data_IF_721712598950
#
_entry.id   IF_721712598950
#
_cell.length_a   1.000
_cell.length_b   1.000
_cell.length_c   1.000
_cell.angle_alpha   90.00
_cell.angle_beta   90.00
_cell.angle_gamma   90.00
#
_symmetry.space_group_name_H-M   'P 1'
#
loop_
_entity.id
_entity.type
_entity.pdbx_description
1 polymer ?
#
# COMPACT_ATOMS: atom_id res chain seq x y z
N UNK A 1 -67.56 19.84 -19.71
CA UNK A 1 -67.77 18.20 -19.91
C UNK A 1 -65.93 18.40 -19.54
N UNK A 2 -65.74 17.62 -19.32
CA UNK A 2 -65.71 16.54 -18.41
C UNK A 2 -64.72 16.21 -17.42
N UNK A 3 -64.87 15.89 -16.17
CA UNK A 3 -64.16 14.46 -14.98
C UNK A 3 -62.40 14.54 -14.95
N UNK A 4 -61.77 14.95 -14.15
CA UNK A 4 -62.27 14.30 -12.65
C UNK A 4 -60.88 13.78 -12.28
N UNK A 5 -60.41 13.63 -10.90
CA UNK A 5 -61.14 14.11 -9.65
C UNK A 5 -59.84 14.15 -8.62
N UNK A 6 -60.40 14.73 -7.39
CA UNK A 6 -59.86 14.86 -6.32
C UNK A 6 -58.82 13.35 -5.97
N UNK A 7 -58.09 13.78 -4.58
CA UNK A 7 -59.13 13.16 -3.37
C UNK A 7 -57.80 14.21 -2.32
N UNK A 8 -58.24 14.73 -1.20
CA UNK A 8 -57.73 15.91 -0.51
C UNK A 8 -58.25 14.63 0.87
N UNK A 9 -57.10 14.63 1.79
CA UNK A 9 -57.21 13.71 3.22
C UNK A 9 -56.67 14.50 4.11
N UNK A 10 -56.74 15.44 5.04
CA UNK A 10 -57.41 15.86 6.59
C UNK A 10 -56.46 15.23 7.60
N UNK A 11 -55.58 16.03 8.50
CA UNK A 11 -55.57 15.45 10.04
C UNK A 11 -56.58 15.19 10.38
N UNK A 12 -56.81 13.75 11.69
CA UNK A 12 -56.49 13.90 12.48
C UNK A 12 -55.54 13.63 13.67
N UNK A 13 -56.16 14.69 15.03
CA UNK A 13 -55.51 14.58 16.65
C UNK A 13 -56.69 13.61 17.26
N UNK A 14 -55.66 12.93 17.87
CA UNK A 14 -56.62 12.00 19.17
C UNK A 14 -55.77 11.92 19.91
N UNK A 15 -56.46 12.31 21.22
CA UNK A 15 -55.86 12.82 22.81
C UNK A 15 -56.13 11.41 23.53
N UNK A 16 -54.94 11.13 24.55
CA UNK A 16 -56.35 11.07 25.76
C UNK A 16 -55.31 11.09 27.21
N UNK A 17 -56.16 11.56 27.83
CA UNK A 17 -55.83 12.06 29.18
C UNK A 17 -55.52 10.78 30.01
N UNK A 18 -54.87 10.89 31.05
CA UNK A 18 -54.71 11.77 31.94
C UNK A 18 -54.37 10.69 33.27
N UNK A 19 -54.05 11.92 34.27
CA UNK A 19 -53.49 11.27 35.85
C UNK A 19 -52.56 12.08 36.12
N UNK A 20 -51.79 13.03 36.94
CA UNK A 20 -52.83 13.44 38.40
C UNK A 20 -51.33 13.53 39.12
N UNK A 21 -50.63 14.16 40.00
CA UNK A 21 -50.96 14.60 41.14
C UNK A 21 -50.20 15.86 41.10
N UNK A 22 -50.60 16.97 42.20
CA UNK A 22 -50.47 18.63 43.02
C UNK A 22 -49.57 18.64 43.58
N UNK A 23 -48.74 19.89 43.73
CA UNK A 23 -47.97 20.53 44.58
C UNK A 23 -47.80 21.86 44.35
N UNK A 24 -48.54 23.06 45.02
CA UNK A 24 -48.51 24.24 44.92
C UNK A 24 -47.17 24.87 44.92
N UNK A 25 -47.48 26.51 45.55
CA UNK A 25 -46.49 27.05 44.46
C UNK A 25 -45.51 27.65 45.44
N UNK A 26 -44.14 27.98 44.45
CA UNK A 26 -43.01 29.05 44.90
C UNK A 26 -42.94 30.40 44.05
N UNK A 27 -42.93 31.27 44.53
CA UNK A 27 -42.35 32.61 43.52
C UNK A 27 -41.06 32.86 43.60
N UNK A 28 -40.71 32.91 42.42
CA UNK A 28 -39.38 33.96 42.19
C UNK A 28 -39.58 35.36 41.11
N UNK A 29 -39.50 36.51 41.62
CA UNK A 29 -39.65 37.12 40.75
C UNK A 29 -38.62 37.62 39.20
N UNK A 30 -39.24 37.96 37.91
CA UNK A 30 -38.44 39.12 37.34
C UNK A 30 -38.67 38.95 36.25
N UNK A 31 -39.92 39.39 35.64
CA UNK A 31 -40.10 39.98 34.33
C UNK A 31 -39.58 41.07 33.98
N UNK A 32 -38.66 40.81 33.12
CA UNK A 32 -38.06 42.52 32.39
C UNK A 32 -38.37 42.20 30.95
N UNK A 33 -39.04 43.45 30.25
CA UNK A 33 -39.89 43.44 29.42
C UNK A 33 -38.95 43.51 27.95
N UNK A 34 -39.14 42.89 26.77
CA UNK A 34 -38.21 43.23 25.51
C UNK A 34 -39.26 44.38 25.16
N UNK A 35 -38.22 45.34 24.64
CA UNK A 35 -38.72 46.14 23.38
C UNK A 35 -38.99 45.53 22.03
N UNK A 36 -40.03 46.07 21.55
CA UNK A 36 -40.33 45.61 20.34
C UNK A 36 -39.14 46.20 19.16
N UNK A 37 -38.56 45.84 18.69
CA UNK A 37 -37.45 46.64 18.04
C UNK A 37 -37.87 46.19 16.30
N UNK A 38 -38.16 47.63 15.47
CA UNK A 38 -38.82 47.60 13.83
C UNK A 38 -37.07 46.80 13.23
N UNK A 39 -38.36 45.89 12.27
CA UNK A 39 -37.68 45.43 11.22
C UNK A 39 -36.98 46.85 10.11
N UNK A 40 -36.14 46.99 9.96
CA UNK A 40 -34.97 47.39 8.90
C UNK A 40 -33.47 47.61 9.28
N UNK A 41 -32.88 47.19 8.33
CA UNK A 41 -31.20 47.70 8.64
C UNK A 41 -30.26 45.80 8.74
N UNK A 42 -30.42 44.83 8.53
CA UNK A 42 -29.42 44.15 8.48
C UNK A 42 -28.54 44.37 7.27
N UNK A 43 -27.80 45.18 7.40
CA UNK A 43 -26.19 45.13 6.99
C UNK A 43 -25.61 44.36 6.45
N UNK A 44 -25.86 43.12 5.79
CA UNK A 44 -25.05 42.10 5.33
C UNK A 44 -23.52 42.50 4.73
N UNK A 45 -22.91 42.28 5.89
CA UNK A 45 -21.27 42.24 5.74
C UNK A 45 -20.96 41.10 4.80
N UNK A 46 -20.78 40.79 3.86
CA UNK A 46 -20.39 39.81 2.76
C UNK A 46 -19.30 39.91 2.61
N UNK A 47 -18.93 38.81 3.86
CA UNK A 47 -17.35 38.66 3.37
C UNK A 47 -16.63 37.77 2.37
N UNK A 48 -16.42 38.46 1.22
CA UNK A 48 -15.92 38.51 0.16
C UNK A 48 -14.53 37.74 0.06
N UNK A 49 -14.96 36.13 -0.01
CA UNK A 49 -14.33 35.18 -0.05
C UNK A 49 -13.59 35.56 -1.68
N UNK A 50 -12.43 35.65 -1.33
CA UNK A 50 -11.26 36.60 -2.37
C UNK A 50 -11.03 34.62 -2.94
N UNK A 51 -11.49 34.96 -4.60
CA UNK A 51 -11.19 33.65 -4.93
C UNK A 51 -9.49 33.29 -5.31
N UNK A 52 -9.02 32.11 -4.52
CA UNK A 52 -7.46 32.46 -4.70
C UNK A 52 -7.03 31.20 -3.65
N UNK A 53 -7.80 30.76 -2.75
CA UNK A 53 -7.15 30.08 -1.59
C UNK A 53 -8.02 28.13 -1.34
N UNK A 54 -7.36 27.85 -2.29
CA UNK A 54 -7.76 26.20 -2.65
C UNK A 54 -6.56 25.91 -1.26
N UNK A 55 -7.16 25.78 -0.06
CA UNK A 55 -6.26 24.98 0.82
C UNK A 55 -5.60 23.52 0.51
N UNK A 56 -4.46 23.72 -0.13
CA UNK A 56 -3.62 22.96 -0.53
C UNK A 56 -2.88 22.03 1.18
N UNK A 57 -3.70 21.50 1.33
CA UNK A 57 -3.73 20.81 2.84
C UNK A 57 -2.97 19.36 1.95
N UNK A 58 -1.84 19.35 1.31
CA UNK A 58 -0.99 18.69 0.73
C UNK A 58 -0.58 17.53 1.94
N UNK A 59 -1.29 16.32 2.04
CA UNK A 59 -1.63 15.64 3.37
C UNK A 59 -0.18 14.96 2.99
N UNK A 60 0.30 14.82 3.87
CA UNK A 60 1.80 14.61 4.42
C UNK A 60 2.31 13.29 3.96
N UNK A 61 3.14 13.17 2.81
CA UNK A 61 3.43 11.56 1.85
C UNK A 61 3.99 10.76 3.00
N UNK A 62 3.60 9.28 3.61
CA UNK A 62 3.39 8.35 4.00
C UNK A 62 4.02 7.21 3.78
N UNK A 63 5.09 6.75 3.81
CA UNK A 63 5.82 5.41 3.18
C UNK A 63 6.19 4.26 4.34
N UNK A 64 5.52 3.50 4.14
CA UNK A 64 5.52 2.08 5.25
C UNK A 64 6.82 0.88 4.74
N UNK A 65 7.40 0.20 5.48
CA UNK A 65 8.40 -1.21 4.93
C UNK A 65 7.94 -1.71 6.51
N UNK A 66 8.44 -2.86 5.53
CA UNK A 66 8.27 -3.90 7.30
C UNK A 66 9.69 -4.58 6.73
N UNK A 67 10.53 -4.90 8.18
CA UNK A 67 11.56 -5.23 8.42
C UNK A 67 11.35 -6.67 9.60
N UNK A 68 11.89 -7.80 9.44
CA UNK A 68 11.28 -9.10 10.62
C UNK A 68 11.96 -10.22 10.21
N UNK A 69 12.71 -10.13 11.48
CA UNK A 69 13.72 -11.44 11.28
C UNK A 69 15.28 -11.00 10.88
N UNK A 70 15.88 -12.27 10.25
CA UNK A 70 17.11 -12.01 9.85
C UNK A 70 16.76 -11.76 7.84
N UNK A 71 15.82 -11.70 7.45
CA UNK A 71 15.67 -11.67 6.33
C UNK A 71 15.90 -10.81 5.11
N UNK A 72 16.10 -9.21 6.36
CA UNK A 72 16.68 -8.31 5.65
C UNK A 72 17.65 -7.43 7.16
N UNK A 73 17.94 -6.86 6.71
CA UNK A 73 18.89 -5.83 7.48
C UNK A 73 18.93 -4.47 7.50
N UNK A 74 19.40 -3.88 8.61
CA UNK A 74 19.29 -2.49 8.64
C UNK A 74 19.92 -1.36 7.18
N UNK A 75 20.81 -2.77 6.66
CA UNK A 75 21.17 -1.40 5.45
C UNK A 75 20.15 -1.59 4.40
N UNK A 76 18.99 -2.88 4.40
CA UNK A 76 18.20 -2.95 3.24
C UNK A 76 16.87 -1.66 3.72
N UNK A 77 16.51 -1.39 4.90
CA UNK A 77 16.13 0.24 5.31
C UNK A 77 16.76 1.03 4.87
N UNK A 78 17.85 1.47 5.06
CA UNK A 78 18.32 2.35 4.86
C UNK A 78 18.68 2.38 3.38
N UNK A 79 19.11 1.65 2.48
CA UNK A 79 18.53 1.85 1.07
C UNK A 79 17.62 2.09 0.35
N UNK A 80 16.50 1.86 0.86
CA UNK A 80 14.93 2.03 0.33
C UNK A 80 15.03 3.58 0.84
N UNK A 81 15.09 4.07 2.42
CA UNK A 81 15.19 5.40 2.73
C UNK A 81 15.70 6.42 1.71
N UNK A 82 17.36 5.63 1.36
CA UNK A 82 18.03 6.31 0.38
C UNK A 82 17.35 6.74 -0.55
N UNK A 83 16.37 5.52 -1.72
CA UNK A 83 16.14 5.50 -2.86
C UNK A 83 14.75 6.60 -2.66
N UNK A 84 14.13 6.38 -1.03
CA UNK A 84 12.82 7.37 -1.27
C UNK A 84 13.42 8.94 -1.25
N UNK A 85 14.47 8.98 -0.87
CA UNK A 85 14.52 10.88 -0.59
C UNK A 85 15.16 11.42 -1.68
N UNK A 86 15.81 10.90 -2.65
CA UNK A 86 16.23 11.03 -3.70
C UNK A 86 14.69 11.46 -4.96
N UNK A 87 13.90 10.32 -4.41
CA UNK A 87 12.72 10.07 -5.65
C UNK A 87 10.79 10.86 -5.39
N UNK A 88 11.11 11.58 -3.94
CA UNK A 88 10.63 12.09 -3.90
C UNK A 88 10.24 13.75 -3.50
N UNK A 89 9.46 14.21 -4.23
CA UNK A 89 9.25 15.81 -3.99
C UNK A 89 9.10 16.24 -2.86
N UNK A 90 9.62 17.35 -1.97
CA UNK A 90 8.93 18.01 -0.70
C UNK A 90 9.12 16.80 0.80
N UNK A 91 8.61 17.13 1.78
CA UNK A 91 8.67 16.74 2.25
C UNK A 91 8.01 15.18 2.59
N UNK A 92 8.49 13.70 3.37
CA UNK A 92 7.64 12.84 3.81
C UNK A 92 8.35 12.44 5.44
N UNK A 93 6.99 11.20 5.57
CA UNK A 93 7.39 10.36 7.10
C UNK A 93 7.69 9.23 6.28
N UNK A 94 8.79 8.68 6.64
CA UNK A 94 9.31 7.49 6.81
C UNK A 94 9.35 6.13 7.71
N UNK A 95 8.83 5.56 7.77
CA UNK A 95 8.44 4.47 9.29
C UNK A 95 8.72 2.57 8.36
N UNK A 96 9.43 2.58 9.04
CA UNK A 96 9.95 0.87 9.17
C UNK A 96 8.92 0.38 10.56
N UNK A 97 7.78 -0.68 10.08
CA UNK A 97 7.59 -1.49 10.99
C UNK A 97 9.07 -2.89 11.46
N UNK A 98 9.30 -2.78 12.61
CA UNK A 98 10.52 -3.68 12.56
C UNK A 98 10.41 -4.76 14.08
N UNK A 99 10.75 -5.91 14.21
CA UNK A 99 11.92 -6.56 15.35
C UNK A 99 12.91 -6.11 15.92
N UNK A 100 13.27 -5.67 15.57
CA UNK A 100 14.83 -4.62 15.82
C UNK A 100 15.61 -3.59 14.97
N UNK A 101 15.54 -2.84 15.93
CA UNK A 101 15.70 -1.03 15.31
C UNK A 101 17.56 -0.95 15.02
N UNK A 102 18.78 -1.80 15.39
CA UNK A 102 19.23 -1.58 15.53
C UNK A 102 20.44 -1.56 14.10
N UNK A 103 21.03 -0.06 13.88
CA UNK A 103 21.59 0.37 12.67
C UNK A 103 21.12 1.11 11.61
N UNK A 104 19.32 0.96 12.26
CA UNK A 104 18.66 1.79 11.63
C UNK A 104 18.75 3.42 11.86
N UNK A 105 18.53 3.61 10.22
CA UNK A 105 18.82 5.62 10.46
C UNK A 105 18.08 6.47 11.24
N UNK A 106 18.63 7.39 11.94
CA UNK A 106 17.37 8.05 12.56
C UNK A 106 16.41 8.96 11.60
N UNK A 107 16.26 9.01 10.71
CA UNK A 107 15.24 9.57 9.84
C UNK A 107 14.00 9.00 9.13
N UNK A 108 14.19 7.29 9.95
CA UNK A 108 13.50 6.34 9.89
C UNK A 108 12.81 6.08 11.22
N UNK A 109 11.54 6.52 11.25
CA UNK A 109 10.76 6.23 12.19
C UNK A 109 10.09 4.74 12.93
N UNK A 110 11.23 3.99 13.83
CA UNK A 110 10.96 2.70 13.76
C UNK A 110 9.56 2.33 14.77
N UNK A 111 8.88 1.46 14.11
CA UNK A 111 7.42 1.40 14.89
C UNK A 111 7.76 -0.25 15.15
N UNK A 112 6.64 -1.10 16.20
CA UNK A 112 6.89 -2.62 16.43
C UNK A 112 6.42 -2.71 15.40
N UNK A 113 6.33 -4.39 15.19
CA UNK A 113 6.09 -5.16 14.43
C UNK A 113 4.12 -5.10 14.85
N UNK A 114 3.15 -4.66 13.47
CA UNK A 114 1.46 -4.66 13.76
C UNK A 114 1.50 -5.96 14.01
N UNK A 115 0.36 -6.41 15.05
CA UNK A 115 0.40 -7.92 15.40
C UNK A 115 -0.88 -8.31 14.43
N UNK A 116 -0.27 -9.58 14.21
CA UNK A 116 -1.23 -10.69 13.16
C UNK A 116 -2.80 -10.68 14.38
N UNK A 117 -2.34 -11.36 15.62
CA UNK A 117 -3.12 -11.89 16.35
C UNK A 117 -4.06 -13.27 16.27
N UNK A 118 -3.47 -13.50 15.17
CA UNK A 118 -4.05 -15.43 15.07
C UNK A 118 -2.61 -15.80 14.37
N UNK A 119 -2.69 -17.25 14.67
CA UNK A 119 -1.54 -18.37 13.78
C UNK A 119 -2.17 -18.82 11.85
N UNK A 120 -0.92 -18.61 11.48
CA UNK A 120 -1.01 -18.99 10.49
C UNK A 120 -0.04 -20.56 9.95
N UNK A 121 -1.25 -21.52 9.55
CA UNK A 121 -0.61 -22.94 9.45
C UNK A 121 0.74 -22.93 8.69
N UNK A 122 1.83 -23.56 9.16
CA UNK A 122 3.14 -23.22 8.77
C UNK A 122 3.30 -23.77 7.42
N UNK A 123 2.40 -24.82 7.01
CA UNK A 123 2.65 -25.50 5.74
C UNK A 123 2.08 -24.53 4.58
N UNK A 124 1.08 -23.06 4.90
CA UNK A 124 0.33 -22.12 4.07
C UNK A 124 1.87 -21.25 3.88
N UNK A 125 1.76 -20.89 2.07
CA UNK A 125 3.00 -20.51 1.77
C UNK A 125 2.93 -18.59 1.96
N UNK A 126 3.42 -17.80 1.45
CA UNK A 126 3.35 -16.19 1.67
C UNK A 126 3.81 -15.55 2.96
N UNK A 127 3.59 -14.11 3.15
CA UNK A 127 3.85 -12.92 4.04
C UNK A 127 2.99 -12.56 4.38
N UNK A 128 2.05 -13.36 5.09
CA UNK A 128 0.81 -13.58 6.12
C UNK A 128 0.81 -12.30 7.32
N UNK A 129 2.43 -11.81 7.34
CA UNK A 129 2.90 -10.99 8.65
C UNK A 129 2.12 -9.66 8.61
N UNK A 130 2.26 -9.33 6.73
CA UNK A 130 1.89 -7.92 6.00
C UNK A 130 0.42 -7.76 5.84
N UNK A 131 -0.74 -8.81 6.52
CA UNK A 131 -1.77 -8.53 6.90
C UNK A 131 -2.07 -7.91 7.81
N UNK A 132 -1.49 -8.07 8.65
CA UNK A 132 -1.67 -6.62 9.91
C UNK A 132 -1.85 -5.61 9.80
N UNK A 133 -1.34 -4.90 8.58
CA UNK A 133 -1.36 -3.66 8.22
C UNK A 133 -2.84 -3.13 7.89
N UNK A 134 -3.41 -3.69 7.82
CA UNK A 134 -4.91 -3.66 7.55
C UNK A 134 -5.82 -4.00 8.56
N UNK A 135 -5.06 -3.28 9.91
CA UNK A 135 -5.91 -3.34 11.04
C UNK A 135 -6.39 -1.71 11.25
N UNK A 136 -7.38 -1.77 12.38
CA UNK A 136 -7.88 -0.42 12.12
C UNK A 136 -7.32 0.50 12.67
N UNK A 137 -6.03 0.49 13.56
CA UNK A 137 -5.06 1.57 13.97
C UNK A 137 -4.15 0.49 13.46
N UNK A 138 -2.94 1.45 13.28
CA UNK A 138 -1.74 1.29 13.40
C UNK A 138 -0.49 2.27 13.45
N UNK A 139 -0.74 1.89 15.40
CA UNK A 139 0.44 2.69 16.19
C UNK A 139 -0.04 4.41 15.57
N UNK A 140 -0.82 4.97 15.84
CA UNK A 140 -1.66 6.39 15.49
C UNK A 140 -1.40 7.02 14.38
N UNK A 141 -0.97 6.18 13.43
CA UNK A 141 -0.86 6.22 12.23
C UNK A 141 -1.87 6.69 11.54
N UNK A 142 -2.62 7.96 10.83
CA UNK A 142 -3.65 8.07 10.07
C UNK A 142 -3.59 8.55 8.52
N UNK A 143 -4.70 8.72 7.58
CA UNK A 143 -4.71 8.83 6.28
C UNK A 143 -4.30 8.25 5.41
N UNK A 144 -3.53 7.97 4.66
CA UNK A 144 -2.95 7.85 3.11
C UNK A 144 -1.60 6.85 3.38
N UNK A 145 -1.37 6.14 3.07
CA UNK A 145 -0.16 5.42 2.82
C UNK A 145 0.67 4.41 1.95
N UNK A 146 1.80 4.66 1.69
CA UNK A 146 2.33 3.91 0.62
C UNK A 146 3.20 2.76 1.15
N UNK A 147 3.26 1.22 0.68
CA UNK A 147 3.58 0.77 1.44
C UNK A 147 4.71 0.07 0.15
N UNK A 148 6.47 0.08 0.32
CA UNK A 148 7.04 -0.41 -0.31
C UNK A 148 7.54 -1.53 0.33
N UNK A 149 7.84 -2.72 -0.21
CA UNK A 149 8.87 -4.06 0.08
C UNK A 149 10.37 -3.22 -0.16
N UNK A 150 11.32 -4.31 1.11
CA UNK A 150 12.99 -3.57 0.93
C UNK A 150 13.51 -4.46 -0.23
N UNK A 151 12.83 -5.47 -1.22
CA UNK A 151 13.41 -5.97 -2.47
C UNK A 151 12.93 -5.09 -3.84
N UNK A 152 12.67 -3.74 -3.81
CA UNK A 152 11.99 -3.17 -4.53
C UNK A 152 12.75 -1.70 -5.00
N UNK A 153 13.53 -1.36 -6.25
CA UNK A 153 14.61 -0.79 -6.53
C UNK A 153 13.77 0.48 -7.30
N UNK A 154 13.52 1.91 -6.52
CA UNK A 154 13.23 3.22 -7.19
C UNK A 154 13.71 3.90 -8.36
N UNK A 155 13.58 4.17 -9.59
CA UNK A 155 14.56 4.19 -10.84
C UNK A 155 14.16 5.23 -10.64
N UNK A 156 13.01 5.87 -10.74
CA UNK A 156 12.40 7.85 -11.33
C UNK A 156 11.10 8.08 -9.98
N UNK A 157 11.18 9.90 -10.37
CA UNK A 157 10.45 9.89 -9.06
C UNK A 157 8.88 9.45 -9.16
N UNK A 158 8.60 9.20 -7.68
CA UNK A 158 7.33 8.34 -7.41
C UNK A 158 6.32 9.36 -6.40
N UNK A 159 6.05 10.41 -6.82
CA UNK A 159 4.89 11.07 -6.18
C UNK A 159 3.83 11.15 -6.94
N UNK A 160 3.86 11.01 -8.36
CA UNK A 160 2.38 10.16 -8.80
C UNK A 160 2.05 8.85 -7.82
N UNK A 161 2.52 7.63 -7.02
CA UNK A 161 1.83 7.02 -6.32
C UNK A 161 0.90 7.54 -5.18
N UNK A 162 1.19 9.12 -4.55
CA UNK A 162 -0.03 9.69 -3.98
C UNK A 162 -0.57 10.37 -4.62
N UNK A 163 -0.43 10.58 -5.83
CA UNK A 163 -1.70 11.25 -6.37
C UNK A 163 -2.40 10.12 -7.40
N UNK A 164 -2.17 9.34 -7.89
CA UNK A 164 -3.30 8.70 -8.74
C UNK A 164 -3.72 7.85 -7.91
N UNK A 165 -5.51 8.50 -8.16
CA UNK A 165 -6.54 7.50 -8.24
C UNK A 165 -6.76 8.37 -6.71
N UNK A 166 -7.95 7.80 -6.27
CA UNK A 166 -8.90 8.15 -5.19
C UNK A 166 -8.35 7.51 -3.34
N UNK A 167 -7.97 8.83 -2.49
CA UNK A 167 -7.43 8.38 -1.12
C UNK A 167 -7.87 6.85 -0.70
N UNK A 168 -9.33 7.03 -0.93
CA UNK A 168 -10.08 5.47 -0.47
C UNK A 168 -9.36 4.30 -1.12
N UNK A 169 -9.11 4.28 -2.59
CA UNK A 169 -9.22 3.23 -2.78
C UNK A 169 -7.34 2.47 -2.10
N UNK A 170 -7.70 1.07 -2.42
CA UNK A 170 -6.43 0.00 -2.30
C UNK A 170 -5.88 0.22 -3.94
N UNK A 171 -4.37 0.46 -3.89
CA UNK A 171 -3.84 0.45 -5.60
C UNK A 171 -2.66 -0.78 -5.06
N UNK A 172 -2.43 -1.33 -5.60
CA UNK A 172 -1.53 -2.22 -5.56
C UNK A 172 -0.38 -2.20 -7.17
N UNK A 173 1.15 -3.14 -7.19
CA UNK A 173 1.19 -3.36 -8.48
C UNK A 173 0.72 -4.73 -9.10
N UNK A 174 1.19 -4.94 -10.10
CA UNK A 174 0.04 -6.35 -11.06
C UNK A 174 1.02 -7.16 -10.41
N UNK A 175 0.13 -8.05 -10.41
CA UNK A 175 0.79 -9.80 -9.90
C UNK A 175 1.44 -10.17 -11.94
N UNK A 176 2.98 -9.73 -12.54
CA UNK A 176 3.47 -10.39 -13.39
C UNK A 176 3.20 -11.45 -14.29
N UNK A 177 2.77 -12.70 -13.03
CA UNK A 177 3.21 -13.89 -13.19
C UNK A 177 2.30 -15.10 -13.71
N UNK A 178 1.13 -13.93 -13.05
CA UNK A 178 -0.45 -14.73 -13.63
C UNK A 178 -1.14 -13.94 -14.79
N UNK A 179 -1.82 -14.77 -15.71
CA UNK A 179 -3.00 -13.78 -16.60
C UNK A 179 -3.80 -12.94 -16.10
N UNK A 180 -4.37 -13.75 -14.84
CA UNK A 180 -5.49 -13.11 -14.28
C UNK A 180 -4.95 -11.68 -13.71
N UNK A 181 -5.83 -10.37 -13.25
CA UNK A 181 -5.31 -9.73 -12.81
C UNK A 181 -5.38 -9.93 -11.37
N UNK A 182 -4.33 -10.28 -10.63
CA UNK A 182 -4.17 -10.07 -9.17
C UNK A 182 -2.86 -8.77 -8.55
N UNK A 183 -3.18 -8.86 -7.59
CA UNK A 183 -2.32 -7.75 -7.06
C UNK A 183 -1.22 -8.39 -6.04
N UNK A 184 -0.14 -7.54 -6.59
CA UNK A 184 1.57 -8.14 -6.00
C UNK A 184 1.62 -7.06 -4.88
N UNK A 185 2.01 -7.47 -3.50
CA UNK A 185 2.11 -6.45 -2.36
C UNK A 185 3.25 -6.19 -2.04
N UNK A 186 3.91 -5.56 -3.16
CA UNK A 186 5.31 -5.06 -2.88
C UNK A 186 4.97 -3.77 -3.23
N UNK A 187 4.22 -3.44 -4.08
CA UNK A 187 4.24 -1.22 -3.79
C UNK A 187 2.96 -1.61 -3.57
N UNK A 188 2.57 -1.08 -2.79
CA UNK A 188 0.38 -0.69 -2.55
C UNK A 188 0.33 0.39 -1.77
N UNK A 189 -0.77 1.12 -2.05
CA UNK A 189 -1.46 2.34 -1.37
C UNK A 189 -2.95 1.91 -0.47
N UNK A 190 -3.01 2.48 0.57
CA UNK A 190 -4.12 2.09 1.18
C UNK A 190 -4.44 3.20 2.13
N UNK A 191 -5.63 3.65 2.39
CA UNK A 191 -6.13 4.32 3.59
C UNK A 191 -5.81 3.31 4.94
N UNK A 192 -4.99 4.13 5.47
CA UNK A 192 -4.80 3.17 6.98
C UNK A 192 -6.41 3.12 7.82
N UNK A 193 -6.73 1.86 8.73
CA UNK A 193 -7.87 1.81 9.12
C UNK A 193 -9.09 1.33 7.88
N UNK A 194 -8.96 1.81 6.54
CA UNK A 194 -10.34 1.69 6.12
C UNK A 194 -10.84 0.13 5.66
N UNK A 195 -9.67 -0.86 5.71
CA UNK A 195 -10.01 -2.22 5.58
C UNK A 195 -9.95 -3.45 6.54
N UNK A 196 -9.91 -2.82 7.64
CA UNK A 196 -10.24 -3.40 8.99
C UNK A 196 -10.51 -4.92 9.15
N UNK A 197 -11.65 -5.07 8.25
CA UNK A 197 -12.42 -6.28 8.16
C UNK A 197 -11.58 -7.38 7.96
N UNK A 198 -10.60 -7.17 6.95
CA UNK A 198 -9.55 -7.89 6.51
C UNK A 198 -8.85 -8.93 7.56
N UNK A 199 -8.26 -7.98 8.48
CA UNK A 199 -7.66 -8.56 8.92
C UNK A 199 -8.78 -8.85 10.30
N UNK A 200 -9.68 -8.42 10.71
CA UNK A 200 -10.82 -9.59 11.79
C UNK A 200 -11.20 -10.72 10.90
N UNK A 201 -11.70 -11.05 9.79
CA UNK A 201 -11.98 -12.08 8.85
C UNK A 201 -11.09 -13.03 9.34
N UNK A 202 -9.71 -12.64 8.97
CA UNK A 202 -8.22 -13.31 9.10
C UNK A 202 -8.14 -13.92 10.41
N UNK A 203 -8.52 -13.33 11.64
CA UNK A 203 -8.33 -13.52 12.81
C UNK A 203 -9.26 -14.60 13.05
N UNK A 204 -10.84 -14.35 12.66
CA UNK A 204 -12.09 -15.49 12.98
C UNK A 204 -11.56 -16.58 12.61
N UNK A 205 -11.13 -16.86 11.14
CA UNK A 205 -10.83 -18.13 10.39
C UNK A 205 -9.61 -18.07 9.82
N UNK A 206 -8.69 -18.02 10.61
CA UNK A 206 -6.95 -17.94 9.33
C UNK A 206 -6.64 -18.96 9.13
N UNK A 207 -7.34 -20.42 9.44
CA UNK A 207 -7.36 -21.87 8.42
C UNK A 207 -7.74 -21.53 7.15
N UNK A 208 -8.79 -21.03 7.67
CA UNK A 208 -9.71 -21.54 6.25
C UNK A 208 -9.68 -20.28 4.72
N UNK A 209 -9.27 -19.04 5.73
CA UNK A 209 -8.83 -18.35 4.77
C UNK A 209 -7.01 -18.03 4.24
N UNK A 210 -6.38 -18.77 5.41
CA UNK A 210 -5.07 -18.82 4.33
C UNK A 210 -4.99 -19.86 3.56
N UNK A 211 -5.67 -21.41 3.80
CA UNK A 211 -5.38 -22.18 3.10
C UNK A 211 -6.17 -22.16 1.58
N UNK A 212 -7.70 -21.20 1.50
CA UNK A 212 -8.32 -20.41 0.38
C UNK A 212 -7.55 -19.78 -0.55
N UNK A 213 -6.64 -18.92 0.42
CA UNK A 213 -5.97 -17.90 -0.78
C UNK A 213 -4.31 -18.10 -1.29
N UNK A 214 -4.11 -18.82 -0.11
CA UNK A 214 -2.26 -19.49 -0.30
C UNK A 214 -1.21 -18.71 0.27
N UNK A 215 -1.47 -17.19 -0.35
CA UNK A 215 -0.85 -15.69 -0.73
C UNK A 215 -1.22 -14.81 0.36
N UNK A 216 -1.22 -13.90 0.78
CA UNK A 216 -1.51 -13.22 1.33
C UNK A 216 -2.31 -11.82 0.53
N UNK A 217 -1.50 -11.84 -0.61
CA UNK A 217 -1.89 -10.68 -2.17
C UNK A 217 -2.55 -11.29 -2.91
N UNK A 218 -3.23 -12.92 -2.54
CA UNK A 218 -4.64 -13.35 -3.35
C UNK A 218 -5.23 -12.89 -2.04
N UNK A 219 -5.35 -13.15 -1.10
CA UNK A 219 -6.43 -12.49 -0.13
C UNK A 219 -6.31 -11.19 -0.25
N UNK A 220 -5.56 -10.37 -0.49
CA UNK A 220 -6.19 -8.32 -0.37
C UNK A 220 -6.81 -8.50 -1.85
N UNK A 221 -6.10 -9.13 -2.93
CA UNK A 221 -6.83 -9.09 -3.89
C UNK A 221 -8.29 -9.48 -4.38
N UNK A 222 -9.14 -10.17 -3.20
CA UNK A 222 -10.34 -10.52 -3.15
C UNK A 222 -11.02 -9.81 -2.18
N UNK A 223 -10.39 -9.56 -0.73
CA UNK A 223 -10.71 -9.38 0.44
C UNK A 223 -11.04 -7.34 0.26
N UNK A 224 -10.43 -7.03 -0.43
CA UNK A 224 -11.04 -5.52 -0.82
C UNK A 224 -12.13 -5.34 -1.23
N UNK A 225 -13.23 -4.70 -0.58
CA UNK A 225 -14.39 -4.33 -0.77
C UNK A 225 -14.57 -3.09 -1.91
N UNK A 226 -15.00 -3.63 -3.19
CA UNK A 226 -14.89 -2.93 -4.67
C UNK A 226 -13.70 -3.09 -5.41
N UNK A 227 -12.91 -4.06 -4.83
CA UNK A 227 -11.74 -4.41 -5.06
C UNK A 227 -10.26 -3.52 -5.23
N UNK A 228 -9.55 -4.13 -5.73
CA UNK A 228 -8.17 -3.35 -6.05
C UNK A 228 -8.27 -2.89 -7.00
N UNK A 229 -7.40 -1.80 -7.10
CA UNK A 229 -7.37 -1.00 -8.50
C UNK A 229 -5.12 -1.53 -8.67
N UNK A 230 -5.18 -1.01 -9.67
CA UNK A 230 -3.66 -1.00 -10.01
C UNK A 230 -2.90 0.18 -10.64
N UNK A 231 -1.63 0.41 -10.07
CA UNK A 231 -0.52 1.45 -10.84
C UNK A 231 -1.24 1.57 -12.33
N UNK A 232 -0.98 2.48 -12.76
CA UNK A 232 -0.14 2.85 -14.34
C UNK A 232 0.56 1.74 -14.72
N UNK A 233 0.75 1.08 -15.67
CA UNK A 233 1.19 -0.50 -16.19
C UNK A 233 2.65 -0.04 -16.52
N UNK A 234 3.18 1.14 -16.47
CA UNK A 234 4.47 1.08 -16.42
C UNK A 234 4.97 1.53 -15.54
N UNK A 235 4.53 1.98 -14.47
CA UNK A 235 5.27 2.72 -13.40
C UNK A 235 5.60 1.36 -12.42
N UNK A 236 5.19 0.44 -12.45
CA UNK A 236 5.90 -0.97 -11.38
C UNK A 236 6.07 -2.06 -12.30
N UNK A 237 7.52 -2.39 -12.63
CA UNK A 237 7.73 -3.46 -13.48
C UNK A 237 8.14 -4.28 -12.48
N UNK A 238 8.44 -5.51 -13.14
CA UNK A 238 9.03 -6.89 -12.67
C UNK A 238 10.08 -7.13 -12.88
N UNK A 239 11.19 -7.19 -12.27
CA UNK A 239 12.91 -7.30 -12.76
C UNK A 239 12.66 -8.71 -13.65
N UNK A 240 12.63 -9.85 -13.24
CA UNK A 240 12.56 -11.00 -13.88
C UNK A 240 12.08 -11.14 -15.68
N UNK A 241 10.73 -10.10 -15.63
CA UNK A 241 9.82 -10.68 -16.42
C UNK A 241 10.01 -9.14 -17.31
N UNK A 242 10.38 -7.99 -16.69
CA UNK A 242 10.59 -6.89 -18.37
C UNK A 242 12.19 -6.22 -18.11
N UNK A 243 13.15 -6.78 -17.26
CA UNK A 243 14.40 -6.02 -17.56
C UNK A 243 15.35 -6.97 -18.06
N UNK A 244 14.99 -8.44 -17.79
CA UNK A 244 16.10 -9.55 -18.31
C UNK A 244 15.56 -9.97 -19.46
N UNK A 245 14.95 -9.79 -20.03
CA UNK A 245 14.64 -10.29 -21.30
C UNK A 245 14.63 -11.75 -21.55
N UNK A 246 14.12 -12.82 -22.63
CA UNK A 246 14.31 -14.11 -22.35
C UNK A 246 15.61 -14.81 -22.13
N UNK A 247 15.63 -15.80 -21.88
CA UNK A 247 16.79 -16.96 -21.34
C UNK A 247 18.35 -16.93 -22.44
N UNK A 248 18.19 -16.32 -23.87
CA UNK A 248 19.00 -16.31 -24.63
C UNK A 248 19.35 -15.51 -24.76
N UNK A 249 18.65 -13.57 -25.06
CA UNK A 249 18.91 -12.54 -24.51
C UNK A 249 19.44 -11.80 -23.35
N UNK A 250 19.60 -12.93 -22.63
CA UNK A 250 20.63 -12.45 -21.04
C UNK A 250 21.54 -12.56 -21.23
N UNK A 251 22.40 -13.45 -22.44
CA UNK A 251 24.08 -13.58 -22.76
C UNK A 251 24.12 -12.39 -23.64
N UNK A 252 23.37 -11.65 -24.30
CA UNK A 252 24.15 -10.45 -25.38
C UNK A 252 23.59 -9.08 -24.85
N UNK A 253 22.82 -9.45 -23.73
CA UNK A 253 22.44 -8.07 -23.14
C UNK A 253 22.37 -7.86 -21.38
N UNK A 254 22.56 -6.90 -20.89
CA UNK A 254 22.15 -6.26 -19.14
C UNK A 254 20.88 -6.39 -19.33
N UNK A 255 20.35 -6.62 -18.25
CA UNK A 255 19.06 -6.49 -17.69
C UNK A 255 18.64 -4.58 -17.90
N UNK A 256 17.55 -4.11 -18.46
CA UNK A 256 17.61 -3.18 -18.60
C UNK A 256 16.66 -1.84 -17.85
N UNK A 257 16.66 -1.11 -17.69
CA UNK A 257 14.90 -0.41 -17.09
C UNK A 257 13.80 -0.13 -17.96
N UNK A 258 12.85 -0.76 -18.16
CA UNK A 258 12.01 -0.34 -18.95
C UNK A 258 11.57 1.16 -19.19
N UNK A 259 11.02 1.70 -20.05
CA UNK A 259 10.63 3.01 -20.34
C UNK A 259 8.97 2.99 -19.43
N UNK A 260 9.26 4.00 -18.82
CA UNK A 260 8.34 4.57 -17.86
C UNK A 260 8.45 3.77 -16.59
N UNK A 261 9.14 2.92 -16.20
CA UNK A 261 9.19 2.22 -15.03
C UNK A 261 9.76 3.36 -13.84
N UNK A 262 8.79 3.54 -12.46
CA UNK A 262 9.11 4.16 -11.73
C UNK A 262 9.74 3.63 -10.69
N UNK A 263 9.62 1.59 -10.23
CA UNK A 263 9.69 1.00 -9.30
C UNK A 263 10.20 -0.29 -9.93
N UNK A 264 11.10 -1.20 -9.92
CA UNK A 264 11.02 -2.31 -10.10
C UNK A 264 11.43 -3.16 -9.04
N UNK A 265 10.64 -4.05 -8.94
CA UNK A 265 10.53 -5.20 -7.69
C UNK A 265 10.94 -6.40 -7.78
N UNK A 266 11.53 -6.61 -6.99
CA UNK A 266 12.47 -7.99 -7.13
C UNK A 266 11.96 -8.98 -6.24
N UNK A 267 10.65 -9.94 -6.59
CA UNK A 267 10.07 -11.19 -5.68
C UNK A 267 11.18 -11.93 -6.41
N UNK A 268 11.31 -12.74 -4.80
CA UNK A 268 12.19 -13.95 -5.03
C UNK A 268 13.44 -14.03 -5.49
N UNK A 269 13.95 -14.52 -6.21
CA UNK A 269 15.38 -14.12 -6.80
C UNK A 269 15.95 -13.85 -7.98
N UNK A 270 16.66 -13.51 -8.81
CA UNK A 270 18.11 -12.51 -7.94
C UNK A 270 17.39 -11.43 -7.04
N UNK A 271 17.79 -11.14 -5.80
CA UNK A 271 17.62 -9.81 -5.51
C UNK A 271 18.24 -8.87 -5.69
N UNK A 272 18.34 -7.60 -5.24
CA UNK A 272 18.94 -6.09 -5.82
C UNK A 272 20.35 -6.58 -5.90
N UNK A 273 20.48 -6.75 -4.94
CA UNK A 273 22.57 -6.70 -4.23
C UNK A 273 23.17 -7.73 -5.05
N UNK A 274 22.16 -8.99 -5.66
CA UNK A 274 22.50 -10.35 -6.57
C UNK A 274 22.99 -9.57 -8.14
N UNK A 275 22.09 -8.61 -8.18
CA UNK A 275 21.94 -8.25 -9.72
C UNK A 275 22.54 -7.33 -10.19
N UNK A 276 22.76 -6.49 -9.13
CA UNK A 276 23.82 -5.74 -9.16
C UNK A 276 25.36 -5.88 -9.72
N UNK A 277 25.61 -7.17 -8.85
CA UNK A 277 27.03 -7.82 -9.17
C UNK A 277 26.65 -9.06 -10.16
N UNK A 278 25.61 -9.50 -11.13
CA UNK A 278 25.97 -10.14 -12.14
C UNK A 278 25.59 -11.60 -11.23
N UNK A 279 24.96 -11.81 -10.50
CA UNK A 279 24.84 -13.09 -9.64
C UNK A 279 23.28 -12.94 -9.12
N UNK A 280 22.89 -14.96 -9.32
CA UNK A 280 21.78 -15.56 -9.69
C UNK A 280 21.33 -15.62 -8.20
N UNK A 281 22.02 -15.76 -7.55
CA UNK A 281 22.31 -15.76 -5.87
C UNK A 281 23.68 -15.32 -4.92
N UNK A 282 23.50 -15.24 -3.60
CA UNK A 282 24.37 -14.59 -3.19
C UNK A 282 26.11 -15.65 -3.17
N UNK A 283 25.94 -16.68 -3.01
CA UNK A 283 26.84 -17.62 -3.05
C UNK A 283 27.78 -18.16 -4.16
N UNK A 284 26.90 -17.74 -5.21
CA UNK A 284 27.43 -18.07 -6.95
C UNK A 284 28.76 -17.07 -7.21
N UNK A 285 29.50 -17.63 -8.29
CA UNK A 285 30.45 -16.47 -8.74
C UNK A 285 30.17 -16.00 -9.98
N UNK A 286 30.33 -14.76 -9.87
CA UNK A 286 30.87 -14.29 -10.90
C UNK A 286 31.06 -14.74 -12.75
N UNK A 287 30.09 -14.44 -13.71
CA UNK A 287 30.33 -15.55 -14.99
C UNK A 287 30.25 -14.82 -16.11
N UNK A 288 31.39 -14.93 -17.14
CA UNK A 288 31.23 -14.38 -18.32
C UNK A 288 30.05 -15.22 -18.87
N UNK A 289 29.44 -14.99 -20.27
CA UNK A 289 28.96 -15.68 -21.00
C UNK A 289 29.50 -17.39 -21.40
N UNK A 290 30.50 -16.84 -21.51
CA UNK A 290 30.94 -18.68 -22.29
C UNK A 290 31.43 -19.31 -20.53
N UNK A 291 31.86 -18.38 -19.55
CA UNK A 291 32.12 -19.54 -18.75
C UNK A 291 30.85 -20.16 -18.01
N UNK A 292 29.85 -19.03 -17.75
CA UNK A 292 28.21 -19.88 -17.11
C UNK A 292 27.55 -21.24 -18.52
N UNK A 293 28.27 -20.71 -19.87
CA UNK A 293 27.72 -21.92 -20.88
C UNK A 293 28.40 -23.08 -20.55
N UNK A 294 29.85 -23.11 -20.55
CA UNK A 294 30.58 -24.28 -20.32
C UNK A 294 30.20 -24.63 -18.43
N UNK A 295 30.08 -24.35 -17.59
CA UNK A 295 29.63 -24.50 -16.11
C UNK A 295 27.84 -25.61 -16.63
N UNK A 296 27.25 -24.60 -17.21
CA UNK A 296 25.85 -25.24 -17.98
C UNK A 296 26.13 -27.02 -18.42
N UNK A 297 27.15 -26.98 -19.34
CA UNK A 297 27.57 -28.06 -20.19
C UNK A 297 27.90 -29.41 -19.36
N UNK A 298 28.91 -28.39 -18.21
CA UNK A 298 29.17 -29.83 -16.80
C UNK A 298 27.65 -30.12 -16.22
N UNK A 299 27.22 -29.14 -16.06
CA UNK A 299 25.25 -29.71 -15.55
C UNK A 299 24.83 -30.80 -16.58
N UNK A 300 24.97 -31.24 -17.91
CA UNK A 300 24.31 -32.00 -18.81
C UNK A 300 23.84 -33.44 -18.32
N UNK A 301 25.16 -33.69 -17.60
CA UNK A 301 25.41 -34.96 -16.98
C UNK A 301 24.38 -35.37 -16.22
N UNK A 302 23.51 -34.21 -14.97
CA UNK A 302 22.78 -33.97 -14.35
C UNK A 302 21.23 -34.21 -14.51
N UNK A 303 20.74 -34.19 -15.86
CA UNK A 303 19.74 -34.17 -16.33
C UNK A 303 18.46 -33.18 -16.34
N UNK A 304 17.49 -33.11 -16.16
CA UNK A 304 16.24 -32.00 -16.41
C UNK A 304 17.30 -31.09 -15.46
N UNK A 305 17.49 -30.85 -14.89
CA UNK A 305 18.00 -28.87 -14.24
C UNK A 305 18.68 -28.71 -15.22
N UNK A 306 19.45 -28.98 -15.89
CA UNK A 306 20.34 -28.14 -16.61
C UNK A 306 20.03 -26.59 -17.38
N UNK A 307 18.59 -26.97 -18.06
CA UNK A 307 17.61 -25.94 -18.64
C UNK A 307 17.79 -24.56 -18.06
N UNK A 308 17.32 -25.22 -16.70
CA UNK A 308 16.91 -23.83 -15.18
C UNK A 308 18.04 -23.55 -15.47
N UNK A 309 19.58 -24.08 -15.24
CA UNK A 309 20.51 -23.60 -15.27
C UNK A 309 21.09 -22.34 -16.56
N UNK A 310 20.46 -22.85 -17.32
CA UNK A 310 20.82 -21.86 -18.66
C UNK A 310 20.04 -21.31 -18.21
N UNK A 311 18.95 -20.70 -17.83
CA UNK A 311 17.95 -19.66 -18.17
C UNK A 311 18.27 -18.69 -16.63
N UNK A 312 18.91 -19.19 -15.51
CA UNK A 312 19.43 -18.94 -14.71
C UNK A 312 20.45 -17.73 -14.89
N UNK A 313 21.12 -16.98 -15.99
CA UNK A 313 22.01 -16.46 -16.39
C UNK A 313 21.57 -14.98 -16.05
N UNK A 314 22.41 -14.22 -15.89
CA UNK A 314 22.62 -12.62 -15.16
C UNK A 314 23.79 -12.00 -15.74
N UNK A 315 23.70 -11.05 -16.73
CA UNK A 315 24.60 -9.93 -16.56
C UNK A 315 24.61 -8.93 -15.45
N UNK A 316 25.75 -8.16 -15.18
CA UNK A 316 25.62 -7.49 -14.08
C UNK A 316 24.64 -6.17 -14.69
N UNK A 317 23.52 -5.65 -13.50
CA UNK A 317 22.75 -5.10 -13.77
C UNK A 317 23.21 -3.44 -13.26
N UNK A 318 24.05 -2.58 -13.78
CA UNK A 318 24.76 -1.28 -13.21
C UNK A 318 24.01 -0.32 -13.04
N UNK A 319 22.38 -0.31 -13.28
CA UNK A 319 21.89 0.77 -12.93
C UNK A 319 21.47 0.19 -11.60
N UNK A 320 20.69 -0.93 -11.45
CA UNK A 320 20.46 -1.45 -10.25
C UNK A 320 21.31 -0.93 -8.92
N UNK A 321 23.13 -0.87 -9.48
CA UNK A 321 24.35 -0.49 -8.31
C UNK A 321 23.92 1.00 -8.41
N UNK A 322 23.66 1.73 -9.57
CA UNK A 322 23.43 3.54 -9.13
C UNK A 322 22.04 3.79 -8.16
N UNK A 323 20.96 2.83 -8.68
CA UNK A 323 19.72 3.20 -7.82
C UNK A 323 19.67 2.64 -6.42
N UNK A 324 20.14 1.51 -6.52
CA UNK A 324 19.92 0.61 -4.83
C UNK A 324 21.18 0.84 -3.82
N UNK A 325 21.18 2.45 -3.41
CA UNK A 325 21.78 2.99 -2.87
C UNK A 325 21.09 3.95 -1.38
N UNK A 326 21.79 3.73 -0.52
CA UNK A 326 21.57 4.91 1.19
C UNK A 326 21.73 5.92 0.59
#
# INVERSE_FOLDING_TARGET
>A
MGTGAGVCLRLYILSNRGQGWAGEPNRCDTCVALPFFSSSEVGATAVRLLPGQRNTHKTMKQILCMKWGTAYSAKDVNILYGMVSRNVSGEFRFYCFTDDESGIREEVTCLPLPELGCEIPKDVPGKWPKSALWGKELFGLEGVALFIDLDTVIVDNIDGYFEYGDPQDVITARNWLYFRKSAQTSVFRFPIGGHAYMLENLRADSVGISRKYRFEQNYVTHGVKGGVKFWPEDWTKHFRVHCMGTALTRYFRPPVVPRGAKMITFPGIPKPENAAQGKWKPHEPVRTPTEHLKWVGTQLLGGKKWRRHLSRYIQKADWVGEHWRA
#
